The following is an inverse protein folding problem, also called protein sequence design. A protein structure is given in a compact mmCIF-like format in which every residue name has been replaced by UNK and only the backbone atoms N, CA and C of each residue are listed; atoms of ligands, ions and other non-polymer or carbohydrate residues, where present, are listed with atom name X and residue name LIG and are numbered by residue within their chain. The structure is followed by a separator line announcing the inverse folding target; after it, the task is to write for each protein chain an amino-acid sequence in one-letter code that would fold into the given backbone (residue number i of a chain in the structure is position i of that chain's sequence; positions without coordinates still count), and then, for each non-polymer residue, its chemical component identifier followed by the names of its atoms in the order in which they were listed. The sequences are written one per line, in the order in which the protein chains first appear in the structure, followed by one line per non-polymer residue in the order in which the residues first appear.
data_IF_097028036196
#
_entry.id   IF_097028036196
#
_cell.length_a   1.000
_cell.length_b   1.000
_cell.length_c   1.000
_cell.angle_alpha   90.00
_cell.angle_beta   90.00
_cell.angle_gamma   90.00
#
_symmetry.space_group_name_H-M   'P 1'
#
loop_
_entity.id
_entity.type
_entity.pdbx_description
1 polymer ?
#
# COMPACT_ATOMS: atom_id res chain seq x y z
N UNK A 1 9.40 2.49 -1.68
CA UNK A 1 8.68 2.26 -0.36
C UNK A 1 9.56 3.16 1.04
N UNK A 2 10.53 3.31 0.92
CA UNK A 2 11.92 4.20 1.56
C UNK A 2 11.05 5.61 1.77
N UNK A 3 10.26 6.60 0.61
CA UNK A 3 9.58 7.58 0.81
C UNK A 3 8.72 7.73 2.05
N UNK A 4 7.68 6.65 2.09
CA UNK A 4 6.58 6.09 3.16
C UNK A 4 7.70 6.01 4.81
N UNK A 5 8.52 5.89 4.77
CA UNK A 5 9.24 4.98 6.19
C UNK A 5 9.97 6.85 6.83
N UNK A 6 10.24 7.62 5.95
CA UNK A 6 10.45 8.84 5.98
C UNK A 6 9.30 9.82 6.14
N UNK A 7 8.27 9.95 5.33
CA UNK A 7 6.87 10.84 5.89
C UNK A 7 6.37 10.02 7.22
N UNK A 8 6.53 9.08 7.42
CA UNK A 8 6.16 8.57 9.15
C UNK A 8 6.95 8.87 9.94
N UNK A 9 8.30 9.25 9.91
CA UNK A 9 9.03 9.93 10.86
C UNK A 9 9.01 10.97 10.92
N UNK A 10 8.90 11.81 9.97
CA UNK A 10 8.47 13.29 9.85
C UNK A 10 7.04 13.94 10.31
N UNK A 11 6.20 13.35 9.69
CA UNK A 11 4.76 13.99 9.33
C UNK A 11 3.90 13.10 10.22
N UNK A 12 2.67 13.46 10.98
CA UNK A 12 1.61 12.38 11.44
C UNK A 12 0.56 11.48 10.69
N UNK A 13 1.29 10.84 10.08
CA UNK A 13 0.08 9.98 9.07
C UNK A 13 -0.45 9.19 10.09
N UNK A 14 -1.80 8.97 9.41
CA UNK A 14 -2.52 7.97 10.17
C UNK A 14 -3.28 6.97 9.18
N UNK A 15 -2.72 6.87 8.11
CA UNK A 15 -3.55 5.67 6.92
C UNK A 15 -2.21 5.22 5.83
N UNK A 16 -2.48 4.69 4.71
CA UNK A 16 -1.71 4.19 3.72
C UNK A 16 -3.19 3.44 2.87
N UNK A 17 -3.48 4.45 1.47
CA UNK A 17 -4.14 3.79 0.85
C UNK A 17 -3.44 2.71 -0.61
N UNK A 18 -3.72 2.26 -0.66
CA UNK A 18 -2.86 1.32 -1.60
C UNK A 18 -4.09 0.80 -2.77
N UNK A 19 -3.48 0.56 -3.85
CA UNK A 19 -4.31 -0.24 -5.06
C UNK A 19 -3.22 -0.82 -5.59
N UNK A 20 -3.29 -2.45 -5.03
CA UNK A 20 -2.09 -3.11 -5.43
C UNK A 20 -2.15 -3.76 -7.21
N UNK A 21 -3.54 -3.76 -7.20
CA UNK A 21 -3.69 -4.72 -8.73
C UNK A 21 -4.34 -3.69 -9.70
N UNK A 22 -3.67 -3.44 -10.51
CA UNK A 22 -3.86 -2.79 -11.76
C UNK A 22 -4.28 -1.45 -11.21
N UNK A 23 -3.46 -0.76 -10.78
CA UNK A 23 -3.26 0.52 -9.76
C UNK A 23 -3.79 1.65 -11.23
N UNK A 24 -5.17 2.40 -10.75
CA UNK A 24 -5.29 3.34 -11.30
C UNK A 24 -4.72 4.77 -11.00
N UNK A 25 -4.25 5.53 -12.27
CA UNK A 25 -4.57 5.31 -13.86
C UNK A 25 -2.96 4.62 -14.33
N UNK A 26 -2.07 4.33 -13.78
CA UNK A 26 -0.83 3.57 -14.14
C UNK A 26 -0.45 2.16 -14.21
N UNK A 27 -2.10 1.35 -14.07
CA UNK A 27 -2.18 0.49 -14.67
C UNK A 27 -1.03 -0.56 -13.86
N UNK A 28 0.01 -0.08 -13.12
CA UNK A 28 1.05 -0.90 -12.09
C UNK A 28 0.28 -1.80 -11.76
N UNK A 29 0.97 -3.15 -10.97
CA UNK A 29 0.70 -4.00 -10.49
C UNK A 29 1.91 -4.11 -8.99
N UNK A 30 1.71 -4.22 -7.95
CA UNK A 30 2.78 -3.97 -6.42
C UNK A 30 3.06 -5.55 -6.76
N UNK A 31 4.25 -6.03 -6.49
CA UNK A 31 5.26 -7.30 -5.94
C UNK A 31 4.28 -7.55 -4.71
N UNK A 32 4.43 -8.95 -4.76
CA UNK A 32 3.98 -9.69 -3.09
C UNK A 32 4.99 -9.21 -2.35
N UNK A 33 6.01 -9.02 -2.31
CA UNK A 33 7.17 -8.84 -1.41
C UNK A 33 7.34 -7.10 -0.95
N UNK A 34 6.51 -6.37 -1.90
CA UNK A 34 6.48 -4.70 -2.06
C UNK A 34 4.90 -4.66 -0.98
N UNK A 35 4.10 -5.58 -1.13
CA UNK A 35 2.82 -5.31 -0.36
C UNK A 35 3.20 -5.85 0.97
N UNK A 36 3.86 -6.91 1.10
CA UNK A 36 4.27 -7.53 2.38
C UNK A 36 5.09 -6.39 3.22
N UNK A 37 6.12 -5.76 2.60
CA UNK A 37 6.84 -4.37 3.40
C UNK A 37 5.73 -3.27 3.69
N UNK A 38 4.98 -2.75 2.67
CA UNK A 38 3.53 -2.31 3.07
C UNK A 38 3.01 -2.48 4.08
N UNK A 39 2.40 -3.51 4.44
CA UNK A 39 2.09 -4.21 5.61
C UNK A 39 2.76 -4.59 7.13
N UNK A 40 3.85 -4.66 6.81
CA UNK A 40 4.83 -4.53 7.79
C UNK A 40 5.31 -2.82 8.16
N UNK A 41 5.39 -2.13 7.85
CA UNK A 41 5.27 -0.41 7.42
C UNK A 41 4.19 0.11 8.63
N UNK A 42 2.87 -0.22 7.71
CA UNK A 42 1.68 0.12 8.41
C UNK A 42 1.88 -0.73 9.91
N UNK A 43 2.20 -2.32 10.30
CA UNK A 43 1.61 -2.59 11.85
C UNK A 43 3.15 -1.95 12.28
N UNK A 44 3.88 -1.31 11.93
CA UNK A 44 5.57 -0.57 12.68
C UNK A 44 5.06 0.63 12.95
N UNK A 45 3.97 1.60 12.11
CA UNK A 45 4.41 3.08 12.09
C UNK A 45 2.17 2.86 12.96
N UNK A 46 1.60 2.16 13.39
CA UNK A 46 0.44 2.19 13.43
C UNK A 46 -0.74 2.54 12.68
N UNK A 47 -0.35 2.49 11.04
CA UNK A 47 -1.21 3.20 10.12
C UNK A 47 -2.57 2.44 9.59
N UNK A 48 -3.43 3.02 9.56
CA UNK A 48 -4.60 2.27 9.30
C UNK A 48 -4.32 1.88 7.55
N UNK A 49 -4.20 0.85 7.07
CA UNK A 49 -3.89 0.05 6.03
C UNK A 49 -5.57 -0.08 4.76
N UNK A 50 -5.42 0.94 4.13
CA UNK A 50 -6.84 0.44 3.01
C UNK A 50 -6.68 -0.13 1.52
N UNK A 51 -6.66 -1.13 1.52
CA UNK A 51 -6.49 -1.95 0.14
C UNK A 51 -7.21 -1.68 -0.90
N UNK A 52 -7.68 -1.65 -1.66
CA UNK A 52 -8.38 -1.19 -2.64
C UNK A 52 -7.90 -2.46 -3.99
N UNK A 53 -8.88 -3.33 -3.77
CA UNK A 53 -9.27 -4.21 -4.64
C UNK A 53 -10.35 -4.06 -5.92
N UNK A 54 -10.60 -3.02 -5.88
CA UNK A 54 -12.07 -3.05 -6.90
C UNK A 54 -12.00 -3.85 -8.39
N UNK A 55 -10.32 -3.45 -9.33
CA UNK A 55 -10.00 -4.31 -10.56
C UNK A 55 -9.78 -5.65 -10.17
N UNK A 56 -9.85 -6.04 -9.13
CA UNK A 56 -9.41 -7.49 -9.35
C UNK A 56 -10.83 -8.31 -9.50
N UNK A 57 -10.85 -9.09 -10.52
CA UNK A 57 -11.53 -9.98 -11.43
C UNK A 57 -11.14 -11.11 -11.13
N UNK A 58 -11.37 -11.82 -10.13
CA UNK A 58 -11.10 -13.36 -10.09
C UNK A 58 -10.83 -13.97 -11.33
N UNK A 59 -9.94 -14.85 -11.63
CA UNK A 59 -9.77 -16.01 -12.97
C UNK A 59 -10.89 -16.87 -12.96
N UNK A 60 -12.07 -16.83 -13.99
CA UNK A 60 -12.87 -17.50 -14.38
C UNK A 60 -12.02 -18.75 -14.66
#
# INVERSE_FOLDING_TARGET
MESLVQLCKTEDITGLYIIPDHQNPTALWMEEKERQQAAANCRQYHLICIEDGTLFVPEQ
#
